data_IF_780828273661
#
_entry.id   IF_780828273661
#
_cell.length_a   1.000
_cell.length_b   1.000
_cell.length_c   1.000
_cell.angle_alpha   90.00
_cell.angle_beta   90.00
_cell.angle_gamma   90.00
#
_symmetry.space_group_name_H-M   'P 1'
#
loop_
_entity.id
_entity.type
_entity.pdbx_description
1 polymer ?
#
# COMPACT_ATOMS: atom_id res chain seq x y z
N UNK A 1 47.77 33.77 46.11
CA UNK A 1 46.27 32.63 45.91
C UNK A 1 46.70 33.22 44.17
N UNK A 2 46.59 32.03 43.75
CA UNK A 2 46.80 32.34 42.06
C UNK A 2 45.86 30.94 41.39
N UNK A 3 45.43 29.69 42.27
CA UNK A 3 44.82 28.87 41.92
C UNK A 3 43.44 29.17 41.35
N UNK A 4 42.61 29.88 41.93
CA UNK A 4 40.93 29.65 41.54
C UNK A 4 40.74 30.41 40.15
N UNK A 5 41.39 31.64 39.67
CA UNK A 5 41.14 32.29 38.54
C UNK A 5 41.34 31.49 37.56
N UNK A 6 42.09 30.23 37.51
CA UNK A 6 42.70 29.47 36.03
C UNK A 6 41.45 28.53 36.34
N UNK A 7 40.73 28.00 37.28
CA UNK A 7 39.55 27.47 36.93
C UNK A 7 38.70 27.81 36.43
N UNK A 8 38.06 28.65 36.98
CA UNK A 8 36.86 29.69 36.40
C UNK A 8 37.22 29.82 34.93
N UNK A 9 38.42 30.26 33.98
CA UNK A 9 38.99 30.63 32.98
C UNK A 9 38.68 29.18 31.99
N UNK A 10 39.29 27.99 32.50
CA UNK A 10 39.21 26.44 32.02
C UNK A 10 37.23 26.21 32.02
N UNK A 11 36.48 26.31 32.74
CA UNK A 11 35.42 26.25 32.75
C UNK A 11 34.41 27.15 31.77
N UNK A 12 34.65 28.69 32.03
CA UNK A 12 33.92 29.49 30.91
C UNK A 12 34.09 28.73 29.50
N UNK A 13 35.40 28.48 28.92
CA UNK A 13 36.02 27.83 27.84
C UNK A 13 35.53 26.74 27.44
N UNK A 14 35.26 25.64 28.47
CA UNK A 14 34.23 24.67 28.22
C UNK A 14 32.87 24.62 28.20
N UNK A 15 32.06 25.67 28.57
CA UNK A 15 30.63 25.79 28.78
C UNK A 15 30.33 26.87 27.20
N UNK A 16 31.58 28.00 26.76
CA UNK A 16 31.43 28.13 25.25
C UNK A 16 31.33 27.17 24.22
N UNK A 17 31.93 26.23 24.38
CA UNK A 17 32.56 25.15 23.58
C UNK A 17 30.99 23.99 23.56
N UNK A 18 30.46 23.33 24.61
CA UNK A 18 29.56 23.15 24.75
C UNK A 18 28.16 23.99 24.13
N UNK A 19 28.02 25.37 23.98
CA UNK A 19 27.06 26.35 23.79
C UNK A 19 27.44 26.02 22.08
N UNK A 20 28.58 26.43 21.36
CA UNK A 20 28.65 26.05 20.27
C UNK A 20 28.19 24.51 19.68
N UNK A 21 28.77 23.74 19.90
CA UNK A 21 28.19 22.86 19.75
C UNK A 21 26.83 22.34 19.62
N UNK A 22 26.32 22.71 20.63
CA UNK A 22 24.68 22.91 20.56
C UNK A 22 24.17 23.19 19.78
N UNK A 23 24.79 24.66 19.42
CA UNK A 23 23.99 25.69 18.58
C UNK A 23 24.63 25.11 16.96
N UNK A 24 25.63 24.15 16.63
CA UNK A 24 25.93 23.50 15.47
C UNK A 24 24.79 22.75 15.61
N UNK A 25 24.79 21.43 15.99
CA UNK A 25 23.60 20.19 16.36
C UNK A 25 22.18 21.02 16.25
N UNK A 26 21.46 22.27 16.68
CA UNK A 26 20.47 22.64 15.93
C UNK A 26 20.64 22.81 14.76
N UNK A 27 21.39 23.65 14.40
CA UNK A 27 21.82 24.11 13.18
C UNK A 27 20.90 22.66 12.01
N UNK A 28 21.75 21.91 12.50
CA UNK A 28 22.23 20.51 11.84
C UNK A 28 21.02 20.02 11.49
N UNK A 29 20.02 19.90 12.67
CA UNK A 29 18.46 19.33 12.95
C UNK A 29 17.92 20.08 12.10
N UNK A 30 18.10 21.42 11.71
CA UNK A 30 16.97 22.51 11.51
C UNK A 30 17.05 22.18 9.79
N UNK A 31 18.66 21.96 9.13
CA UNK A 31 18.96 21.91 7.84
C UNK A 31 18.25 20.29 7.00
N UNK A 32 18.63 19.15 8.35
CA UNK A 32 17.99 17.68 7.89
C UNK A 32 16.30 17.81 7.87
N UNK A 33 15.84 18.82 9.26
CA UNK A 33 14.34 18.81 8.76
C UNK A 33 13.65 19.75 7.57
N UNK A 34 14.61 20.79 7.26
CA UNK A 34 13.81 20.90 5.83
C UNK A 34 14.28 20.38 4.57
N UNK A 35 15.40 19.75 4.42
CA UNK A 35 15.61 18.51 3.17
C UNK A 35 14.65 17.56 3.29
N UNK A 36 14.26 17.02 4.87
CA UNK A 36 13.39 16.24 4.59
C UNK A 36 11.92 17.03 4.04
N UNK A 37 11.75 17.74 4.49
CA UNK A 37 10.02 18.41 4.00
C UNK A 37 10.00 18.75 2.68
N UNK A 38 11.72 18.64 1.92
CA UNK A 38 11.95 18.77 0.67
C UNK A 38 11.69 17.54 -0.01
N UNK A 39 12.08 16.48 0.18
CA UNK A 39 12.07 15.21 -0.14
C UNK A 39 10.65 14.38 -0.53
N UNK A 40 9.34 15.00 0.42
CA UNK A 40 8.27 14.64 1.20
C UNK A 40 7.25 15.69 -0.16
N UNK A 41 7.77 16.67 0.07
CA UNK A 41 7.04 17.85 -1.62
C UNK A 41 7.41 16.85 -2.66
N UNK A 42 8.74 16.41 -2.86
CA UNK A 42 9.01 15.84 -4.30
C UNK A 42 8.03 14.24 -4.40
N UNK A 43 8.48 13.59 -3.11
CA UNK A 43 7.51 12.15 -2.73
C UNK A 43 6.18 12.57 -3.77
N UNK A 44 5.58 13.21 -2.68
CA UNK A 44 3.89 14.00 -3.13
C UNK A 44 3.81 14.34 -4.52
N UNK A 45 4.55 14.96 -5.00
CA UNK A 45 4.20 15.77 -6.51
C UNK A 45 4.61 14.08 -7.19
N UNK A 46 5.84 13.06 -6.83
CA UNK A 46 5.81 12.30 -8.12
C UNK A 46 4.73 11.00 -7.57
N UNK A 47 3.90 11.20 -6.68
CA UNK A 47 2.60 10.50 -6.03
C UNK A 47 1.48 10.93 -6.57
N UNK A 48 1.09 11.95 -7.16
CA UNK A 48 0.72 12.96 -7.77
C UNK A 48 0.48 12.88 -9.21
N UNK A 49 1.63 12.87 -9.45
CA UNK A 49 2.08 12.10 -11.19
C UNK A 49 1.63 10.75 -11.60
N UNK A 50 2.03 10.13 -10.43
CA UNK A 50 1.52 8.40 -10.66
C UNK A 50 -0.18 8.59 -10.60
N UNK A 51 -0.36 9.20 -9.64
CA UNK A 51 -2.08 9.10 -9.87
C UNK A 51 -2.42 9.80 -11.31
N UNK A 52 -2.12 10.56 -11.86
CA UNK A 52 -2.61 11.57 -12.77
C UNK A 52 -2.11 10.11 -14.08
N UNK A 53 -1.15 9.79 -14.34
CA UNK A 53 -0.71 8.38 -15.13
C UNK A 53 -1.37 7.27 -14.99
N UNK A 54 -1.71 7.30 -14.35
CA UNK A 54 -3.17 6.10 -13.59
C UNK A 54 -4.47 6.54 -13.59
N UNK A 55 -4.96 7.04 -14.78
CA UNK A 55 -6.44 7.08 -15.66
C UNK A 55 -7.36 6.20 -13.81
N UNK A 56 -7.90 7.34 -13.13
CA UNK A 56 -9.49 6.84 -12.40
C UNK A 56 -9.41 5.47 -12.36
N UNK A 57 -8.93 4.49 -11.52
CA UNK A 57 -10.39 3.14 -11.94
C UNK A 57 -11.03 3.44 -11.30
N UNK A 58 -12.42 4.12 -12.13
CA UNK A 58 -13.66 4.56 -12.21
C UNK A 58 -13.79 4.36 -13.40
N UNK A 59 -13.49 2.52 -14.44
CA UNK A 59 -13.96 2.04 -15.23
C UNK A 59 -14.20 0.68 -15.23
N UNK A 60 -15.55 0.27 -14.01
CA UNK A 60 -15.70 -0.65 -13.78
C UNK A 60 -15.89 -1.74 -15.00
N UNK A 61 -15.80 -1.50 -16.65
CA UNK A 61 -16.37 -2.18 -17.70
C UNK A 61 -15.39 -2.63 -18.65
N UNK A 62 -13.94 -1.85 -18.65
CA UNK A 62 -13.17 -1.71 -19.50
C UNK A 62 -11.26 -2.75 -19.36
N UNK A 63 -11.76 -3.60 -18.42
CA UNK A 63 -10.17 -4.18 -18.24
C UNK A 63 -10.72 -5.34 -17.42
N UNK A 64 -11.49 -6.18 -17.81
CA UNK A 64 -11.83 -7.57 -17.86
C UNK A 64 -11.03 -8.06 -18.68
N UNK A 65 -9.41 -8.92 -18.73
CA UNK A 65 -8.40 -9.25 -19.35
C UNK A 65 -9.54 -10.81 -19.58
N UNK A 66 -8.89 -11.30 -20.84
CA UNK A 66 -9.17 -12.21 -21.78
C UNK A 66 -9.60 -13.29 -20.41
N UNK A 67 -8.66 -13.64 -19.66
CA UNK A 67 -8.53 -14.59 -18.29
C UNK A 67 -9.30 -14.25 -17.54
N UNK A 68 -9.82 -12.91 -16.94
CA UNK A 68 -10.71 -12.71 -16.11
C UNK A 68 -12.21 -13.37 -16.89
N UNK A 69 -12.47 -12.88 -17.92
CA UNK A 69 -13.61 -13.16 -18.85
C UNK A 69 -14.09 -15.40 -18.53
N UNK A 70 -13.00 -15.36 -19.12
CA UNK A 70 -12.62 -17.19 -18.94
C UNK A 70 -12.81 -17.94 -17.75
N UNK A 71 -12.47 -16.73 -16.65
CA UNK A 71 -12.61 -17.09 -15.03
C UNK A 71 -13.97 -17.00 -14.88
N UNK A 72 -14.51 -15.87 -15.26
CA UNK A 72 -15.71 -16.17 -14.91
C UNK A 72 -17.04 -17.03 -15.76
N UNK A 73 -16.64 -17.53 -16.77
CA UNK A 73 -17.41 -18.13 -17.33
C UNK A 73 -17.07 -19.81 -17.01
N UNK A 74 -15.62 -20.05 -16.06
CA UNK A 74 -15.80 -21.32 -15.78
C UNK A 74 -16.31 -21.42 -14.05
N UNK A 75 -16.72 -20.32 -13.67
CA UNK A 75 -17.55 -20.26 -12.53
C UNK A 75 -19.26 -20.60 -12.99
N UNK A 76 -19.49 -19.58 -13.91
CA UNK A 76 -20.85 -20.52 -14.68
C UNK A 76 -22.04 -19.60 -13.44
N UNK A 77 -23.39 -20.36 -13.01
CA UNK A 77 -23.92 -20.38 -11.89
C UNK A 77 -23.31 -20.58 -10.83
N UNK A 78 -22.21 -20.92 -10.41
CA UNK A 78 -21.43 -20.95 -9.62
C UNK A 78 -20.55 -22.80 -9.20
N UNK A 79 -19.15 -22.31 -9.20
CA UNK A 79 -18.36 -23.26 -8.61
C UNK A 79 -17.41 -22.93 -7.63
N UNK A 80 -16.97 -24.35 -6.77
CA UNK A 80 -15.98 -24.28 -5.85
C UNK A 80 -14.35 -23.89 -6.60
N UNK A 81 -13.64 -23.52 -5.70
CA UNK A 81 -12.61 -22.76 -6.72
C UNK A 81 -11.50 -24.15 -6.94
N UNK A 82 -11.51 -25.56 -6.69
CA UNK A 82 -10.80 -26.44 -7.05
C UNK A 82 -11.09 -26.75 -8.75
N UNK A 83 -12.93 -26.70 -8.87
CA UNK A 83 -13.11 -26.87 -10.15
C UNK A 83 -13.21 -26.05 -10.99
N UNK A 84 -12.99 -24.94 -10.12
CA UNK A 84 -12.66 -23.59 -11.30
C UNK A 84 -11.22 -23.80 -11.74
N UNK A 85 -9.99 -24.19 -10.53
CA UNK A 85 -8.90 -24.11 -11.12
C UNK A 85 -8.74 -25.43 -11.93
N UNK A 86 -9.44 -26.55 -12.02
CA UNK A 86 -9.54 -27.58 -13.01
C UNK A 86 -9.75 -27.09 -14.20
N UNK A 87 -10.71 -26.82 -14.53
CA UNK A 87 -11.59 -26.01 -15.57
C UNK A 87 -10.25 -25.09 -16.41
N UNK A 88 -9.74 -23.94 -16.09
CA UNK A 88 -8.49 -23.22 -16.00
C UNK A 88 -7.18 -23.86 -16.20
N UNK A 89 -7.37 -25.01 -15.69
CA UNK A 89 -5.54 -25.72 -15.61
C UNK A 89 -4.90 -24.99 -14.89
N UNK A 90 -5.22 -24.36 -13.66
CA UNK A 90 -4.41 -23.12 -13.15
C UNK A 90 -4.08 -24.35 -11.62
N UNK A 91 -3.29 -23.39 -11.35
CA UNK A 91 -3.13 -23.87 -9.41
C UNK A 91 -3.88 -23.39 -8.84
N UNK A 92 -4.08 -23.94 -7.49
CA UNK A 92 -5.33 -23.72 -6.92
C UNK A 92 -5.12 -22.12 -5.98
N UNK A 93 -4.13 -22.19 -5.86
CA UNK A 93 -3.66 -20.94 -5.12
C UNK A 93 -3.56 -19.79 -5.97
N UNK A 94 -2.97 -19.61 -7.33
CA UNK A 94 -3.56 -18.95 -8.44
C UNK A 94 -4.63 -18.70 -8.44
N UNK A 95 -5.57 -19.56 -8.93
CA UNK A 95 -6.94 -19.30 -8.97
C UNK A 95 -7.64 -18.60 -7.56
N UNK A 96 -7.47 -18.91 -6.64
CA UNK A 96 -7.61 -17.96 -5.18
C UNK A 96 -7.35 -16.69 -5.39
N UNK A 97 -6.17 -16.67 -5.43
CA UNK A 97 -5.78 -14.90 -5.81
C UNK A 97 -6.38 -14.51 -7.00
N UNK A 98 -7.04 -14.80 -8.35
CA UNK A 98 -7.87 -14.40 -9.07
C UNK A 98 -8.79 -13.89 -8.64
N UNK A 99 -9.47 -15.11 -7.77
CA UNK A 99 -10.85 -14.73 -7.62
C UNK A 99 -11.59 -14.05 -6.22
N UNK A 100 -10.25 -13.70 -5.50
CA UNK A 100 -10.06 -12.38 -4.60
C UNK A 100 -10.24 -11.12 -5.33
N UNK A 101 -9.25 -11.23 -5.91
CA UNK A 101 -9.66 -9.78 -7.26
C UNK A 101 -10.64 -9.67 -7.42
N UNK A 102 -11.09 -10.60 -8.26
CA UNK A 102 -12.84 -10.30 -8.90
C UNK A 102 -13.65 -9.87 -8.06
N UNK A 103 -13.29 -10.57 -6.52
CA UNK A 103 -14.68 -10.28 -5.58
C UNK A 103 -14.62 -9.03 -5.25
N UNK A 104 -13.13 -8.28 -4.91
CA UNK A 104 -12.86 -6.91 -4.64
C UNK A 104 -13.39 -6.36 -5.58
N UNK A 105 -13.50 -6.20 -7.12
CA UNK A 105 -14.02 -5.18 -7.89
C UNK A 105 -15.10 -5.47 -7.83
N UNK A 106 -16.17 -6.92 -7.54
CA UNK A 106 -17.71 -6.50 -7.29
C UNK A 106 -18.24 -7.44 -8.39
N UNK A 107 -17.17 -8.34 -9.17
CA UNK A 107 -17.87 -8.84 -9.92
C UNK A 107 -18.37 -10.54 -9.90
N UNK A 108 -17.14 -10.92 -8.61
CA UNK A 108 -18.38 -12.18 -8.14
C UNK A 108 -18.32 -12.15 -6.84
N UNK A 109 -19.15 -12.75 -6.15
CA UNK A 109 -19.27 -12.93 -4.19
C UNK A 109 -19.51 -14.73 -4.20
N UNK A 110 -18.72 -14.62 -2.80
CA UNK A 110 -18.48 -15.91 -1.96
C UNK A 110 -20.28 -16.25 -1.83
N UNK A 111 -20.59 -17.33 -1.88
CA UNK A 111 -21.85 -17.51 -0.88
C UNK A 111 -22.07 -18.47 0.32
N UNK A 112 -22.14 -17.59 1.26
CA UNK A 112 -22.06 -17.50 2.32
C UNK A 112 -22.61 -18.97 2.85
N UNK A 113 -23.60 -19.37 2.23
CA UNK A 113 -24.29 -20.76 2.74
C UNK A 113 -23.41 -22.26 2.61
N UNK A 114 -22.81 -22.07 0.88
CA UNK A 114 -22.27 -23.35 0.85
C UNK A 114 -20.65 -23.00 1.01
N UNK A 115 -20.12 -22.03 1.51
CA UNK A 115 -18.83 -21.89 1.62
C UNK A 115 -18.36 -22.46 2.94
N UNK A 116 -17.23 -23.17 2.84
CA UNK A 116 -16.56 -23.34 4.23
C UNK A 116 -14.85 -22.76 4.19
N UNK A 117 -14.55 -22.69 5.30
CA UNK A 117 -12.85 -22.28 5.62
C UNK A 117 -11.60 -22.81 4.30
N UNK A 118 -11.96 -23.86 4.19
CA UNK A 118 -10.92 -24.64 2.70
C UNK A 118 -11.73 -24.44 1.61
N UNK A 119 -12.96 -24.55 1.63
CA UNK A 119 -13.31 -24.79 0.42
C UNK A 119 -15.26 -23.78 -0.07
N UNK A 120 -14.51 -22.81 -0.84
CA UNK A 120 -15.20 -21.70 -0.77
C UNK A 120 -15.87 -21.75 -2.28
N UNK A 121 -17.69 -21.50 -2.39
CA UNK A 121 -18.07 -21.61 -3.24
C UNK A 121 -18.16 -20.07 -3.84
N UNK A 122 -18.04 -20.31 -5.07
CA UNK A 122 -18.23 -18.58 -5.99
C UNK A 122 -19.40 -18.54 -6.96
N UNK A 123 -20.11 -17.35 -6.82
CA UNK A 123 -21.06 -16.72 -7.36
C UNK A 123 -20.88 -15.76 -8.62
N UNK A 124 -21.46 -15.79 -9.52
CA UNK A 124 -20.95 -14.48 -10.36
C UNK A 124 -21.93 -13.13 -9.17
N UNK A 125 -21.59 -11.96 -9.49
CA UNK A 125 -22.91 -11.11 -8.61
C UNK A 125 -24.09 -10.37 -10.00
N UNK A 126 -24.93 -10.70 -9.59
CA UNK A 126 -26.37 -10.06 -10.73
C UNK A 126 -25.47 -8.77 -10.72
N UNK A 127 -25.98 -8.25 -12.19
CA UNK A 127 -25.68 -6.75 -12.60
C UNK A 127 -26.73 -6.35 -11.69
N UNK A 128 -26.55 -5.54 -10.89
CA UNK A 128 -27.52 -5.11 -10.49
C UNK A 128 -28.46 -4.27 -11.20
N UNK A 129 -29.59 -4.55 -11.43
CA UNK A 129 -30.79 -3.93 -12.06
C UNK A 129 -31.02 -2.88 -11.32
N UNK A 130 -30.60 -2.08 -12.12
CA UNK A 130 -31.01 -0.24 -11.95
C UNK A 130 -31.99 -0.08 -12.04
N UNK A 131 -32.50 -0.49 -10.58
CA UNK A 131 -34.49 0.26 -11.06
C UNK A 131 -34.25 1.62 -10.36
#
# INVERSE_FOLDING_TARGET
>A
MMFGLMRVRTHDAEMAKVRAERDQANTDKRTIGAALHEMLRERNALQARLDALTPARGQGDEQLCLRDRKLIEAIGEGARTFQIAARMSWDTPMTRRALYRLEKVGLIQRDAKHSAVNDVRWLPTPPETTA
#
